data_IF_092971199770
#
_entry.id   IF_092971199770
#
_cell.length_a   1.000
_cell.length_b   1.000
_cell.length_c   1.000
_cell.angle_alpha   90.00
_cell.angle_beta   90.00
_cell.angle_gamma   90.00
#
_symmetry.space_group_name_H-M   'P 1'
#
loop_
_entity.id
_entity.type
_entity.pdbx_description
1 polymer ?
#
# COMPACT_ATOMS: atom_id res chain seq x y z
N UNK A 1 14.84 -12.64 9.12
CA UNK A 1 14.84 -12.60 7.71
C UNK A 1 13.94 -11.47 7.22
N UNK A 2 14.78 -10.82 6.00
CA UNK A 2 14.19 -9.25 5.72
C UNK A 2 14.05 -9.38 4.09
N UNK A 3 13.06 -8.82 3.48
CA UNK A 3 12.78 -8.59 2.17
C UNK A 3 12.50 -7.29 1.96
N UNK A 4 12.77 -6.32 0.99
CA UNK A 4 12.46 -5.54 -0.02
C UNK A 4 12.49 -5.63 -1.33
N UNK A 5 11.39 -4.29 -2.09
CA UNK A 5 11.31 -4.48 -3.13
C UNK A 5 11.98 -2.79 -3.66
N UNK A 6 13.11 -2.95 -4.52
CA UNK A 6 13.94 -1.65 -4.98
C UNK A 6 14.50 -1.49 -6.18
N UNK A 7 14.02 -0.50 -6.86
CA UNK A 7 14.27 -0.24 -8.73
C UNK A 7 14.06 -1.45 -9.46
N UNK A 8 13.00 -1.79 -9.66
CA UNK A 8 12.55 -2.74 -9.76
C UNK A 8 12.85 -4.29 -9.73
N UNK A 9 13.83 -4.56 -8.20
CA UNK A 9 14.55 -5.42 -8.10
C UNK A 9 13.94 -5.97 -6.64
N UNK A 10 13.69 -7.05 -6.21
CA UNK A 10 13.58 -7.91 -4.99
C UNK A 10 14.81 -8.21 -4.00
N UNK A 11 14.89 -7.76 -3.23
CA UNK A 11 16.12 -8.05 -2.54
C UNK A 11 15.31 -9.18 -1.11
N UNK A 12 16.38 -10.00 -0.76
CA UNK A 12 15.92 -10.83 0.21
C UNK A 12 17.13 -11.49 0.81
N UNK A 13 17.53 -10.81 2.07
CA UNK A 13 18.15 -11.17 3.26
C UNK A 13 18.01 -12.40 4.35
N UNK A 14 18.86 -13.58 4.55
CA UNK A 14 18.05 -13.68 5.79
C UNK A 14 19.56 -14.05 6.78
N UNK A 15 19.01 -13.91 8.16
CA UNK A 15 19.75 -13.35 9.00
C UNK A 15 19.94 -14.91 9.70
N UNK A 16 21.35 -15.21 10.15
CA UNK A 16 22.01 -16.70 10.93
C UNK A 16 23.00 -15.80 11.44
N UNK A 17 22.97 -16.31 12.83
CA UNK A 17 23.81 -15.90 13.73
C UNK A 17 25.01 -17.13 13.62
N UNK A 18 24.90 -18.18 13.13
CA UNK A 18 26.08 -19.50 13.22
C UNK A 18 26.95 -18.90 12.07
N UNK A 19 28.31 -19.03 12.49
CA UNK A 19 29.34 -18.99 11.51
C UNK A 19 29.19 -20.62 10.75
N UNK A 20 29.82 -20.45 9.57
CA UNK A 20 29.86 -21.44 8.26
C UNK A 20 28.52 -22.29 8.11
N UNK A 21 27.67 -21.72 8.03
CA UNK A 21 26.40 -21.94 7.07
C UNK A 21 26.12 -21.75 5.35
N UNK A 22 25.85 -22.62 4.91
CA UNK A 22 25.45 -22.49 3.69
C UNK A 22 23.94 -22.42 3.39
N UNK A 23 23.57 -21.77 2.22
CA UNK A 23 22.51 -21.30 1.60
C UNK A 23 22.11 -21.74 0.62
N UNK A 24 20.45 -22.51 0.44
CA UNK A 24 20.30 -22.45 -1.16
C UNK A 24 18.85 -21.70 -0.80
N UNK A 25 18.15 -21.63 -2.30
CA UNK A 25 17.03 -20.55 -1.93
C UNK A 25 16.19 -21.50 -3.14
N UNK A 26 14.80 -21.27 -3.35
CA UNK A 26 13.76 -21.17 -4.25
C UNK A 26 13.11 -19.62 -4.07
N UNK A 27 13.20 -19.49 -5.38
CA UNK A 27 11.84 -18.00 -5.54
C UNK A 27 10.83 -18.63 -6.42
N UNK A 28 9.79 -18.18 -5.82
CA UNK A 28 8.68 -18.84 -6.54
C UNK A 28 8.04 -17.47 -6.85
N UNK A 29 7.06 -17.18 -7.61
CA UNK A 29 6.35 -16.09 -8.11
C UNK A 29 5.02 -16.48 -8.66
N UNK A 30 3.54 -16.27 -7.92
CA UNK A 30 2.24 -16.97 -7.52
C UNK A 30 2.67 -18.20 -7.65
N UNK A 31 3.23 -18.75 -6.60
CA UNK A 31 3.22 -20.00 -6.19
C UNK A 31 4.11 -21.10 -6.65
N UNK A 32 4.36 -20.66 -7.93
CA UNK A 32 5.09 -21.14 -8.80
C UNK A 32 6.67 -20.87 -8.90
N UNK A 33 7.62 -21.93 -8.62
CA UNK A 33 8.73 -21.91 -8.29
C UNK A 33 10.12 -21.33 -9.90
N UNK A 34 10.30 -20.49 -9.81
CA UNK A 34 10.68 -19.95 -11.00
C UNK A 34 12.21 -19.51 -10.76
N UNK A 35 12.87 -19.98 -9.61
CA UNK A 35 14.51 -20.30 -9.87
C UNK A 35 15.19 -21.36 -8.75
N UNK A 36 16.04 -21.71 -8.39
CA UNK A 36 16.65 -22.40 -7.30
C UNK A 36 17.89 -22.45 -7.66
N UNK A 37 18.49 -21.58 -6.30
CA UNK A 37 19.77 -21.98 -6.09
C UNK A 37 20.69 -22.33 -5.09
N UNK A 38 21.38 -23.35 -5.98
CA UNK A 38 21.99 -24.47 -4.72
C UNK A 38 22.92 -23.73 -3.58
N UNK A 39 23.42 -24.54 -2.52
CA UNK A 39 23.93 -24.51 -1.37
C UNK A 39 25.37 -23.29 -1.67
N UNK A 40 25.47 -21.55 -1.39
CA UNK A 40 26.52 -21.04 -1.12
C UNK A 40 26.65 -20.37 -0.01
N UNK A 41 27.65 -19.72 -0.12
CA UNK A 41 27.85 -18.86 1.50
C UNK A 41 27.10 -17.26 1.35
N UNK A 42 26.72 -17.06 0.12
CA UNK A 42 25.48 -15.57 0.04
C UNK A 42 24.56 -15.82 0.81
N UNK A 43 23.99 -14.93 1.82
CA UNK A 43 23.13 -15.20 2.97
C UNK A 43 22.00 -13.74 2.00
N UNK A 44 22.24 -13.33 0.79
CA UNK A 44 21.37 -12.28 -0.06
C UNK A 44 21.04 -13.06 -1.01
N UNK A 45 20.07 -12.68 -1.53
CA UNK A 45 19.77 -12.50 -3.16
C UNK A 45 19.16 -11.45 -3.34
N UNK A 46 19.22 -11.26 -5.13
CA UNK A 46 18.85 -10.02 -5.84
C UNK A 46 17.87 -10.75 -7.24
N UNK A 47 16.94 -10.47 -6.90
CA UNK A 47 16.33 -10.85 -8.52
C UNK A 47 15.58 -9.68 -9.35
N UNK A 48 15.27 -9.61 -10.27
CA UNK A 48 14.88 -8.75 -11.34
C UNK A 48 13.40 -8.89 -11.57
N UNK A 49 12.54 -7.66 -11.07
CA UNK A 49 11.50 -8.11 -11.31
C UNK A 49 11.26 -7.39 -12.49
N UNK A 50 10.53 -8.34 -13.56
CA UNK A 50 10.96 -8.15 -15.03
C UNK A 50 9.14 -7.62 -15.18
N UNK A 51 8.11 -8.25 -14.34
CA UNK A 51 6.77 -8.07 -14.89
C UNK A 51 5.94 -7.06 -13.50
N UNK A 52 5.23 -6.08 -14.42
CA UNK A 52 4.33 -5.16 -13.73
C UNK A 52 3.17 -5.49 -13.07
N UNK A 53 3.25 -6.79 -13.39
CA UNK A 53 1.63 -7.95 -13.08
C UNK A 53 1.84 -7.67 -11.31
N UNK A 54 0.67 -7.73 -11.17
CA UNK A 54 0.55 -8.31 -9.36
C UNK A 54 1.06 -9.87 -8.97
N UNK A 55 2.12 -9.59 -8.66
CA UNK A 55 2.73 -10.34 -8.24
C UNK A 55 3.25 -11.02 -6.87
N UNK A 56 2.77 -12.12 -6.18
CA UNK A 56 3.62 -12.41 -4.89
C UNK A 56 4.41 -13.44 -4.75
N UNK A 57 5.82 -12.85 -5.01
CA UNK A 57 7.19 -12.93 -4.57
C UNK A 57 7.03 -14.19 -2.67
N UNK A 58 8.03 -15.08 -3.16
CA UNK A 58 8.15 -16.16 -1.95
C UNK A 58 9.59 -16.38 -2.34
N UNK A 59 10.62 -16.17 -1.18
CA UNK A 59 11.68 -17.26 -1.24
C UNK A 59 11.63 -17.68 0.11
N UNK A 60 12.17 -19.64 -0.46
CA UNK A 60 12.18 -20.18 1.08
C UNK A 60 13.53 -20.12 0.74
N UNK A 61 14.58 -20.24 1.98
CA UNK A 61 15.78 -20.08 2.34
C UNK A 61 16.15 -21.98 3.15
N UNK A 62 17.17 -22.63 2.87
CA UNK A 62 17.29 -24.17 3.31
C UNK A 62 18.56 -23.47 3.85
N UNK A 63 18.84 -23.16 4.93
CA UNK A 63 20.12 -23.29 6.23
C UNK A 63 20.60 -24.26 6.46
N UNK A 64 22.04 -24.53 6.35
CA UNK A 64 22.73 -25.52 6.09
C UNK A 64 23.76 -25.31 7.17
N UNK A 65 23.80 -26.19 8.27
CA UNK A 65 25.03 -25.97 9.70
C UNK A 65 25.93 -26.66 9.03
N UNK A 66 27.21 -26.72 10.05
CA UNK A 66 28.26 -27.10 9.71
C UNK A 66 28.08 -28.91 10.10
N UNK A 67 26.88 -28.95 10.92
CA UNK A 67 26.37 -30.29 11.72
C UNK A 67 25.71 -30.96 10.33
N UNK A 68 25.26 -30.31 8.93
CA UNK A 68 24.82 -30.69 8.60
C UNK A 68 23.06 -30.42 8.56
N UNK A 69 23.07 -30.10 10.02
CA UNK A 69 21.26 -29.86 9.74
C UNK A 69 20.81 -28.94 9.02
N UNK A 70 19.49 -28.61 8.42
CA UNK A 70 18.82 -28.04 8.01
C UNK A 70 17.61 -27.18 8.06
N UNK A 71 17.44 -26.27 8.65
CA UNK A 71 16.27 -25.45 9.05
C UNK A 71 15.77 -24.70 7.97
N UNK A 72 14.63 -24.40 7.78
CA UNK A 72 13.58 -23.64 6.65
C UNK A 72 13.20 -22.22 7.38
N UNK A 73 13.43 -21.36 6.16
CA UNK A 73 12.82 -20.22 6.48
C UNK A 73 12.20 -19.76 5.20
N UNK A 74 10.74 -18.66 5.31
CA UNK A 74 10.26 -18.33 3.87
C UNK A 74 9.65 -17.28 4.70
N UNK A 75 9.75 -16.29 3.44
CA UNK A 75 9.34 -14.82 3.43
C UNK A 75 8.50 -14.59 2.41
N UNK A 76 7.46 -14.18 2.00
CA UNK A 76 6.01 -14.01 1.44
C UNK A 76 5.86 -12.25 1.11
N UNK A 77 6.12 -11.76 0.20
CA UNK A 77 6.16 -10.33 -0.40
C UNK A 77 5.09 -9.84 -1.35
N UNK A 78 4.22 -9.32 -2.09
CA UNK A 78 3.67 -8.68 -2.82
C UNK A 78 4.77 -7.58 -3.53
N UNK A 79 4.40 -7.75 -5.12
CA UNK A 79 5.39 -6.90 -5.95
C UNK A 79 4.96 -5.25 -5.32
N UNK A 80 6.27 -4.29 -5.95
CA UNK A 80 5.95 -2.63 -5.90
C UNK A 80 4.55 -2.24 -5.92
N UNK A 81 4.01 -1.09 -5.56
CA UNK A 81 3.41 -0.27 -5.68
C UNK A 81 1.62 -1.12 -5.08
N UNK A 82 1.86 -1.99 -4.01
CA UNK A 82 0.57 -2.67 -3.89
C UNK A 82 0.32 -1.52 -2.42
N UNK A 83 -0.87 -1.51 -1.84
CA UNK A 83 -1.28 -1.52 -1.06
C UNK A 83 -1.37 -2.39 0.44
N UNK A 84 -1.29 -2.18 1.42
CA UNK A 84 -0.86 -2.65 2.28
C UNK A 84 -2.10 -3.49 2.93
N UNK A 85 -1.66 -5.44 3.08
CA UNK A 85 -2.74 -6.32 3.55
C UNK A 85 -3.70 -5.59 4.47
N UNK A 86 -3.46 -4.59 5.52
CA UNK A 86 -4.60 -3.74 6.11
C UNK A 86 -5.42 -3.36 5.93
N UNK A 87 -5.21 -2.67 4.74
CA UNK A 87 -5.97 -2.01 3.79
C UNK A 87 -6.86 -2.77 3.02
N UNK A 88 -5.91 -3.81 2.04
CA UNK A 88 -7.14 -4.67 1.60
C UNK A 88 -8.06 -5.30 2.42
N UNK A 89 -7.72 -6.07 3.51
CA UNK A 89 -8.44 -6.27 4.77
C UNK A 89 -9.61 -5.42 5.13
N UNK A 90 -9.48 -4.39 5.49
CA UNK A 90 -10.07 -3.02 5.41
C UNK A 90 -11.45 -3.13 4.38
N UNK A 91 -10.76 -3.02 3.32
CA UNK A 91 -11.92 -3.30 2.08
C UNK A 91 -12.76 -4.57 2.11
N UNK A 92 -12.29 -5.59 2.44
CA UNK A 92 -12.66 -6.96 2.44
C UNK A 92 -13.77 -7.08 3.31
N UNK A 93 -13.63 -7.04 4.32
CA UNK A 93 -14.52 -6.70 5.55
C UNK A 93 -15.12 -5.91 6.10
N UNK A 94 -15.08 -4.32 5.25
CA UNK A 94 -16.29 -3.42 5.42
C UNK A 94 -17.33 -2.99 4.29
N UNK A 95 -16.80 -3.81 2.89
CA UNK A 95 -17.46 -3.57 1.77
C UNK A 95 -18.86 -4.63 1.43
N UNK A 96 -19.96 -4.24 0.77
CA UNK A 96 -20.37 -5.12 0.68
C UNK A 96 -21.15 -4.93 -1.27
N UNK A 97 -21.39 -6.68 -1.19
CA UNK A 97 -21.62 -6.89 -2.85
C UNK A 97 -22.51 -5.37 -3.48
N UNK A 98 -21.41 -4.80 -4.91
CA UNK A 98 -22.12 -3.83 -5.52
C UNK A 98 -21.68 -2.49 -5.00
N UNK A 99 -20.61 -2.62 -4.08
CA UNK A 99 -20.00 -1.17 -3.33
C UNK A 99 -19.18 -0.84 -4.10
N UNK A 100 -18.75 0.50 -4.32
CA UNK A 100 -17.89 1.16 -5.01
C UNK A 100 -17.24 2.26 -4.67
N UNK A 101 -16.02 1.67 -4.85
CA UNK A 101 -15.03 2.52 -4.64
C UNK A 101 -13.67 3.52 -5.10
N UNK A 102 -14.00 4.86 -4.73
CA UNK A 102 -12.86 5.59 -5.36
C UNK A 102 -11.53 5.70 -5.07
N UNK A 103 -10.62 5.53 -5.50
CA UNK A 103 -8.86 5.39 -5.45
C UNK A 103 -8.83 6.62 -5.71
N UNK A 104 -7.67 7.39 -4.88
CA UNK A 104 -6.77 7.87 -5.78
C UNK A 104 -5.28 7.50 -5.48
N UNK A 105 -4.97 7.73 -7.24
CA UNK A 105 -3.42 6.77 -7.34
C UNK A 105 -3.57 5.68 -7.49
N UNK A 106 -3.22 4.82 -8.36
CA UNK A 106 -3.23 3.50 -9.60
C UNK A 106 -2.37 2.70 -9.12
N UNK A 107 -2.20 1.76 -9.28
CA UNK A 107 -1.01 0.97 -9.31
C UNK A 107 -2.16 -0.70 -8.82
N UNK A 108 -1.09 -1.58 -8.18
CA UNK A 108 -1.11 -3.13 -8.27
C UNK A 108 -2.39 -3.30 -7.35
N UNK A 109 -2.51 -2.51 -6.25
CA UNK A 109 -3.59 -2.41 -5.43
C UNK A 109 -4.73 -2.55 -5.89
N UNK A 110 -5.02 -1.57 -7.35
CA UNK A 110 -6.18 -1.67 -7.57
C UNK A 110 -7.03 -2.65 -8.30
N UNK A 111 -6.18 -3.29 -8.51
CA UNK A 111 -6.39 -4.92 -9.11
C UNK A 111 -7.01 -5.78 -7.99
N UNK A 112 -6.65 -5.53 -6.44
CA UNK A 112 -6.87 -6.53 -5.54
C UNK A 112 -7.90 -5.91 -5.05
N UNK A 113 -8.64 -4.83 -5.08
CA UNK A 113 -9.70 -4.36 -4.30
C UNK A 113 -11.07 -4.70 -5.48
N UNK A 114 -10.71 -4.79 -6.59
CA UNK A 114 -11.71 -5.10 -7.63
C UNK A 114 -12.12 -6.33 -7.26
N UNK A 115 -11.41 -7.14 -6.56
CA UNK A 115 -11.94 -8.50 -5.88
C UNK A 115 -13.57 -8.15 -5.03
N UNK A 116 -13.21 -7.65 -4.61
CA UNK A 116 -14.50 -6.78 -3.39
C UNK A 116 -15.04 -5.60 -3.65
N UNK A 117 -15.00 -5.19 -4.55
CA UNK A 117 -15.70 -3.42 -5.04
C UNK A 117 -15.57 -3.14 -6.49
N UNK A 118 -16.70 -2.35 -6.89
CA UNK A 118 -16.50 -1.36 -7.98
C UNK A 118 -15.64 -0.15 -7.84
N UNK A 119 -14.35 -0.29 -8.15
CA UNK A 119 -13.18 0.21 -8.48
C UNK A 119 -13.21 1.66 -9.25
N UNK A 120 -12.65 2.48 -9.24
CA UNK A 120 -12.68 3.74 -10.14
C UNK A 120 -11.31 4.49 -9.55
N UNK A 121 -10.24 4.40 -10.05
CA UNK A 121 -9.18 5.02 -10.04
C UNK A 121 -8.56 6.01 -10.78
N UNK A 122 -8.72 7.27 -10.06
CA UNK A 122 -8.06 8.31 -10.74
C UNK A 122 -6.54 8.64 -10.22
N UNK A 123 -5.87 9.15 -11.94
CA UNK A 123 -4.14 8.93 -12.13
C UNK A 123 -3.84 9.81 -13.03
N UNK A 124 -2.83 10.22 -12.39
CA UNK A 124 -2.15 11.13 -13.37
C UNK A 124 -1.17 11.11 -14.48
N UNK A 125 -0.52 9.81 -14.09
CA UNK A 125 0.83 9.21 -14.52
C UNK A 125 0.05 8.03 -15.27
N UNK A 126 0.34 8.42 -17.04
CA UNK A 126 -0.55 7.64 -18.32
C UNK A 126 0.15 6.12 -17.92
N UNK A 127 1.28 5.97 -17.41
CA UNK A 127 1.74 4.34 -17.23
C UNK A 127 0.85 3.23 -16.61
N UNK A 128 0.12 4.18 -15.42
CA UNK A 128 -0.47 3.69 -14.51
C UNK A 128 -2.26 3.28 -15.01
N UNK A 129 -2.22 3.99 -16.15
CA UNK A 129 -3.25 4.56 -16.68
C UNK A 129 -3.93 2.75 -17.58
N UNK A 130 -5.41 1.93 -17.04
CA UNK A 130 -5.64 0.49 -18.09
C UNK A 130 -5.00 -0.60 -17.69
N UNK A 131 -4.37 -0.63 -17.08
CA UNK A 131 -3.32 -1.80 -16.65
C UNK A 131 -5.02 -3.26 -16.25
N UNK A 132 -5.89 -2.80 -15.65
CA UNK A 132 -6.42 -3.92 -15.07
C UNK A 132 -8.09 -3.72 -16.19
N UNK A 133 -8.47 -4.55 -16.68
CA UNK A 133 -9.50 -4.20 -17.75
C UNK A 133 -11.12 -4.06 -16.37
N UNK A 134 -10.79 -4.40 -15.20
CA UNK A 134 -11.93 -4.64 -14.30
C UNK A 134 -11.87 -3.19 -13.53
N UNK A 135 -11.05 -2.01 -13.84
CA UNK A 135 -10.96 -0.59 -12.82
C UNK A 135 -11.33 -0.09 -14.03
N UNK A 136 -12.29 1.37 -13.44
CA UNK A 136 -12.14 2.34 -14.04
C UNK A 136 -11.33 3.40 -13.90
N UNK A 137 -10.62 4.12 -14.81
CA UNK A 137 -9.90 4.92 -14.65
C UNK A 137 -10.47 6.18 -15.19
N UNK A 138 -10.03 7.25 -14.54
CA UNK A 138 -10.06 8.78 -14.58
C UNK A 138 -8.76 9.35 -14.56
N UNK A 139 -8.24 9.86 -16.06
CA UNK A 139 -7.16 10.47 -16.29
C UNK A 139 -7.46 11.52 -15.76
N UNK A 140 -6.34 12.44 -14.60
CA UNK A 140 -6.35 13.70 -13.65
C UNK A 140 -4.88 14.05 -13.24
N UNK A 141 -5.00 15.00 -14.85
CA UNK A 141 -3.56 15.65 -14.25
C UNK A 141 -3.41 16.49 -12.99
N UNK A 142 -2.19 16.78 -12.52
CA UNK A 142 -2.21 17.11 -11.53
C UNK A 142 -2.49 18.66 -11.62
N UNK A 143 -2.98 19.95 -10.98
CA UNK A 143 -2.66 21.20 -11.41
C UNK A 143 -2.46 21.77 -9.67
N UNK A 144 -2.47 23.02 -10.22
CA UNK A 144 -1.75 23.90 -8.50
C UNK A 144 -3.54 24.67 -8.00
N UNK A 145 -3.52 24.64 -7.40
CA UNK A 145 -4.71 25.13 -6.46
C UNK A 145 -4.22 25.84 -5.26
N UNK A 146 -4.36 27.51 -5.34
CA UNK A 146 -4.17 27.95 -4.49
C UNK A 146 -3.58 28.86 -4.86
N UNK A 147 -3.33 29.24 -6.21
CA UNK A 147 -1.95 30.01 -6.89
C UNK A 147 -2.29 31.74 -6.82
N UNK A 148 -2.04 32.09 -5.24
CA UNK A 148 -1.99 33.49 -4.81
C UNK A 148 -0.38 33.69 -5.12
N UNK A 149 -0.10 34.95 -6.16
CA UNK A 149 0.83 35.94 -5.48
C UNK A 149 2.10 35.45 -4.33
N UNK A 150 1.06 35.55 -3.24
CA UNK A 150 1.57 35.86 -1.69
C UNK A 150 2.33 34.07 -1.35
N UNK A 151 1.78 32.96 -2.35
CA UNK A 151 1.77 31.82 -1.80
C UNK A 151 3.24 31.27 -2.78
N UNK A 152 4.33 30.92 -2.13
CA UNK A 152 5.32 30.54 -3.47
C UNK A 152 5.29 28.94 -3.23
N UNK A 153 4.28 28.60 -2.59
CA UNK A 153 4.24 27.00 -2.54
C UNK A 153 2.50 26.37 -2.83
N UNK A 154 1.68 26.65 -3.90
CA UNK A 154 0.53 26.18 -4.38
C UNK A 154 0.62 25.04 -3.81
N UNK A 155 -0.66 24.43 -2.83
CA UNK A 155 -0.80 23.29 -2.89
C UNK A 155 -1.51 22.49 -4.62
N UNK A 156 -0.61 21.11 -4.59
CA UNK A 156 -1.02 20.51 -6.03
C UNK A 156 -1.88 19.60 -5.98
N UNK A 157 -2.83 19.07 -6.87
CA UNK A 157 -3.91 17.82 -6.29
C UNK A 157 -4.33 17.86 -8.01
N UNK A 158 -5.38 16.28 -8.16
CA UNK A 158 -5.87 15.73 -9.27
C UNK A 158 -6.85 16.69 -9.77
N UNK A 159 -6.59 17.34 -10.80
CA UNK A 159 -7.63 18.41 -11.42
C UNK A 159 -9.39 18.06 -11.27
N UNK A 160 -9.94 18.44 -10.08
CA UNK A 160 -11.12 18.07 -10.22
C UNK A 160 -12.12 18.33 -10.84
N UNK A 161 -12.24 19.10 -11.81
CA UNK A 161 -12.67 19.12 -12.99
C UNK A 161 -12.97 18.03 -13.89
N UNK A 162 -12.15 17.39 -13.95
CA UNK A 162 -11.78 15.79 -14.52
C UNK A 162 -12.51 14.94 -13.77
N UNK A 163 -12.68 14.63 -12.65
CA UNK A 163 -13.24 13.92 -11.53
C UNK A 163 -14.67 13.89 -11.05
N UNK A 164 -15.31 15.36 -10.92
CA UNK A 164 -16.62 15.69 -10.76
C UNK A 164 -17.44 14.74 -11.85
N UNK A 165 -17.39 14.90 -13.08
CA UNK A 165 -18.21 13.87 -13.29
C UNK A 165 -18.78 12.85 -13.27
N UNK A 166 -17.50 12.05 -12.71
CA UNK A 166 -17.89 10.79 -12.27
C UNK A 166 -17.98 10.19 -10.24
N UNK A 167 -17.73 11.57 -9.97
CA UNK A 167 -18.86 11.94 -8.43
C UNK A 167 -20.41 11.51 -8.70
N UNK A 168 -21.16 11.68 -9.95
CA UNK A 168 -22.87 11.72 -9.73
C UNK A 168 -22.95 10.13 -9.14
N UNK A 169 -23.94 10.21 -8.16
CA UNK A 169 -24.34 9.06 -7.33
C UNK A 169 -23.51 8.30 -6.01
N UNK A 170 -22.64 8.90 -5.50
CA UNK A 170 -21.35 8.65 -4.23
C UNK A 170 -20.60 7.76 -4.75
N UNK A 171 -19.92 7.22 -3.68
CA UNK A 171 -19.01 5.97 -3.75
C UNK A 171 -19.17 5.92 -2.23
N UNK A 172 -19.11 4.37 -2.02
CA UNK A 172 -18.79 3.82 -0.47
C UNK A 172 -17.75 3.98 0.20
N UNK A 173 -17.04 3.66 -0.25
CA UNK A 173 -15.22 3.92 0.24
C UNK A 173 -14.44 4.89 -0.88
N UNK A 174 -13.55 5.57 -0.08
CA UNK A 174 -12.67 6.85 -0.81
C UNK A 174 -11.72 6.02 -0.10
N UNK A 175 -10.50 5.91 -1.26
CA UNK A 175 -8.74 5.64 -0.67
C UNK A 175 -8.02 6.21 -0.92
N UNK A 176 -7.16 7.08 -0.08
CA UNK A 176 -6.43 8.27 -0.89
C UNK A 176 -4.87 7.51 -0.79
N UNK A 177 -4.56 7.04 -1.42
CA UNK A 177 -3.07 6.74 -2.04
C UNK A 177 -2.07 7.40 -2.78
N UNK A 178 -2.58 8.06 -3.53
CA UNK A 178 -2.09 9.20 -4.37
C UNK A 178 -2.54 10.46 -4.22
N UNK A 179 -1.70 11.58 -5.32
CA UNK A 179 -0.89 11.30 -5.74
C UNK A 179 0.77 11.07 -4.61
N UNK A 180 1.77 10.95 -5.54
CA UNK A 180 3.02 10.41 -4.49
C UNK A 180 3.18 11.59 -3.62
N UNK A 181 4.09 11.00 -2.35
CA UNK A 181 4.70 12.47 -1.43
C UNK A 181 5.47 13.73 -2.27
N UNK A 182 5.51 13.48 -3.30
CA UNK A 182 6.31 15.02 -3.91
C UNK A 182 5.31 16.04 -4.07
N UNK A 183 4.17 15.42 -4.70
CA UNK A 183 3.27 16.18 -4.97
C UNK A 183 2.38 16.77 -4.10
N UNK A 184 2.41 15.68 -2.60
CA UNK A 184 1.30 16.00 -1.97
C UNK A 184 -0.15 15.26 -1.90
N UNK A 185 -0.96 15.08 -0.33
CA UNK A 185 -2.04 14.71 -1.06
C UNK A 185 -3.41 15.92 0.02
N UNK A 186 -2.76 17.24 0.05
CA UNK A 186 -3.03 18.34 0.57
C UNK A 186 -4.43 18.97 0.21
N UNK A 187 -4.42 18.72 -1.27
CA UNK A 187 -5.40 19.84 -2.29
C UNK A 187 -6.78 18.73 -2.39
N UNK A 188 -6.50 17.32 -1.85
CA UNK A 188 -8.29 17.03 -0.94
C UNK A 188 -9.20 17.84 -0.35
N UNK A 189 -8.19 18.46 0.75
CA UNK A 189 -9.05 19.45 1.69
C UNK A 189 -9.59 20.15 1.17
N UNK A 190 -9.63 20.77 0.38
CA UNK A 190 -9.84 21.96 -0.66
C UNK A 190 -11.63 21.71 -1.51
N UNK A 191 -11.72 20.25 -1.80
CA UNK A 191 -12.52 19.48 -2.40
C UNK A 191 -13.32 18.63 -1.83
N UNK A 192 -13.38 18.59 -0.24
CA UNK A 192 -14.08 17.50 0.61
C UNK A 192 -15.43 17.75 0.18
N UNK A 193 -16.31 19.03 -0.18
CA UNK A 193 -17.63 19.03 -0.32
C UNK A 193 -18.22 18.60 -1.99
N UNK A 194 -17.17 18.19 -2.55
CA UNK A 194 -17.72 17.62 -3.61
C UNK A 194 -17.96 15.63 -3.60
N UNK A 195 -17.34 15.44 -2.61
CA UNK A 195 -17.76 14.01 -2.13
C UNK A 195 -18.87 14.02 -1.71
N UNK A 196 -20.29 13.93 -1.91
CA UNK A 196 -21.33 13.31 -1.46
C UNK A 196 -21.38 12.05 -0.87
N UNK A 197 -22.30 12.05 0.10
CA UNK A 197 -22.91 11.06 1.06
C UNK A 197 -21.79 10.75 2.08
N UNK A 198 -22.07 9.40 3.14
CA UNK A 198 -21.05 9.65 4.11
C UNK A 198 -20.20 8.10 3.65
N UNK A 199 -19.12 8.22 2.53
CA UNK A 199 -18.27 7.37 2.48
C UNK A 199 -17.08 6.99 3.69
N UNK A 200 -16.88 5.79 3.81
CA UNK A 200 -15.62 5.09 4.32
C UNK A 200 -14.83 5.94 3.72
N UNK A 201 -13.94 6.73 4.58
CA UNK A 201 -12.33 7.25 4.18
C UNK A 201 -10.88 5.89 4.53
N UNK A 202 -10.53 5.95 3.42
CA UNK A 202 -8.91 4.66 3.80
C UNK A 202 -8.01 5.61 3.55
N UNK A 203 -6.92 6.24 4.29
CA UNK A 203 -5.82 7.21 4.20
C UNK A 203 -4.45 6.37 4.75
N UNK A 204 -4.10 6.27 3.51
CA UNK A 204 -2.70 5.65 3.47
C UNK A 204 -1.41 6.17 3.52
N UNK A 205 -0.46 5.68 4.36
CA UNK A 205 0.77 6.07 4.59
C UNK A 205 0.84 6.98 5.70
N UNK A 206 0.14 7.22 6.74
CA UNK A 206 -0.68 7.93 7.89
C UNK A 206 1.04 7.90 8.84
N UNK A 207 1.76 6.79 8.61
CA UNK A 207 3.54 7.42 9.41
C UNK A 207 3.89 8.45 8.81
N UNK A 208 3.46 8.77 7.64
CA UNK A 208 4.32 10.32 7.17
C UNK A 208 3.85 11.52 7.86
N UNK A 209 3.89 12.84 8.55
CA UNK A 209 3.34 13.39 9.46
C UNK A 209 2.53 13.96 8.40
N UNK A 210 2.59 14.52 7.44
CA UNK A 210 2.06 15.24 6.33
C UNK A 210 0.61 14.58 6.07
N UNK A 211 0.68 13.17 5.75
CA UNK A 211 -0.95 12.22 5.28
C UNK A 211 -1.36 11.68 6.26
N UNK A 212 -0.50 11.88 7.68
CA UNK A 212 -1.18 11.86 9.07
C UNK A 212 -2.21 13.54 9.60
N UNK A 213 -1.65 14.47 8.91
CA UNK A 213 -2.17 15.84 9.72
C UNK A 213 -3.69 16.04 8.31
N UNK A 214 -3.34 15.56 6.87
CA UNK A 214 -4.59 15.06 6.66
C UNK A 214 -5.52 14.20 6.88
N UNK A 215 -4.89 12.95 6.99
CA UNK A 215 -6.41 12.32 8.07
C UNK A 215 -7.01 12.88 9.50
N UNK A 216 -6.12 13.47 9.74
CA UNK A 216 -7.04 14.28 11.20
C UNK A 216 -7.75 15.59 10.60
N UNK A 217 -7.34 16.40 9.73
CA UNK A 217 -8.23 17.27 9.25
C UNK A 217 -9.28 16.64 8.27
N UNK A 218 -9.42 15.49 7.60
CA UNK A 218 -10.96 15.19 7.21
C UNK A 218 -11.39 14.70 7.95
N UNK A 219 -11.10 13.88 8.75
CA UNK A 219 -12.22 13.35 10.34
C UNK A 219 -12.29 14.77 10.58
N UNK A 220 -12.21 15.87 11.03
CA UNK A 220 -12.46 17.00 11.70
C UNK A 220 -13.57 17.90 10.84
N UNK A 221 -13.24 18.27 9.36
CA UNK A 221 -13.85 18.67 8.88
C UNK A 221 -15.24 18.06 8.41
N UNK A 222 -15.42 16.80 8.40
CA UNK A 222 -16.93 15.64 7.86
C UNK A 222 -17.04 15.21 9.44
N UNK A 223 -16.61 15.36 10.43
CA UNK A 223 -16.75 15.17 11.79
C UNK A 223 -16.74 13.32 11.74
N UNK A 224 -15.65 12.81 11.34
CA UNK A 224 -15.94 11.28 11.06
C UNK A 224 -15.31 11.03 12.74
N UNK A 225 -15.40 9.87 12.99
CA UNK A 225 -14.93 8.71 14.32
C UNK A 225 -13.74 8.33 13.37
N UNK A 226 -12.38 8.00 13.90
CA UNK A 226 -10.50 7.85 13.30
C UNK A 226 -10.45 6.69 14.41
N UNK A 227 -10.40 5.73 13.52
CA UNK A 227 -9.61 4.53 13.89
C UNK A 227 -7.92 4.56 12.90
N UNK A 228 -7.24 4.38 14.06
CA UNK A 228 -5.81 4.26 13.85
C UNK A 228 -4.89 2.78 13.31
N UNK A 229 -4.61 2.69 12.41
CA UNK A 229 -3.98 1.41 12.43
C UNK A 229 -2.43 1.80 12.28
N UNK A 230 -1.20 0.73 12.06
CA UNK A 230 0.09 1.19 12.02
C UNK A 230 0.60 1.99 10.53
N UNK A 231 0.25 1.72 9.50
CA UNK A 231 0.46 2.69 8.56
C UNK A 231 -0.90 3.60 7.46
N UNK A 232 -2.05 3.12 8.38
CA UNK A 232 -3.36 3.82 7.26
C UNK A 232 -4.12 4.43 8.36
N UNK A 233 -4.87 5.04 8.21
CA UNK A 233 -6.29 5.57 9.05
C UNK A 233 -7.75 5.08 8.38
N UNK A 234 -8.94 4.33 9.12
CA UNK A 234 -10.01 4.38 8.59
C UNK A 234 -10.52 5.83 8.89
N UNK A 235 -11.71 6.23 8.58
CA UNK A 235 -12.41 7.24 8.82
C UNK A 235 -13.81 6.97 8.81
N UNK A 236 -14.99 6.83 9.60
CA UNK A 236 -16.06 6.68 9.53
C UNK A 236 -17.20 7.41 10.00
N UNK A 237 -17.96 7.62 9.33
CA UNK A 237 -19.65 8.62 10.31
C UNK A 237 -19.84 8.17 11.05
N UNK A 238 -19.96 5.95 11.05
CA UNK A 238 -20.57 5.20 12.18
C UNK A 238 -19.41 4.20 13.01
N UNK A 239 -19.60 3.93 14.48
CA UNK A 239 -18.97 3.40 14.38
C UNK A 239 -18.53 1.44 13.96
N UNK A 240 -17.32 1.00 14.27
CA UNK A 240 -17.08 0.14 13.69
C UNK A 240 -17.00 -1.10 14.45
N UNK A 241 -17.50 -1.93 14.41
CA UNK A 241 -17.53 -2.84 16.00
C UNK A 241 -16.30 -3.50 16.23
N UNK A 242 -15.76 -3.83 17.34
CA UNK A 242 -14.71 -4.22 17.85
C UNK A 242 -13.93 -5.99 17.51
N UNK A 243 -14.70 -6.10 16.79
CA UNK A 243 -14.38 -7.70 16.21
C UNK A 243 -13.95 -7.57 14.96
N UNK A 244 -14.11 -6.72 14.16
CA UNK A 244 -14.07 -6.55 12.66
C UNK A 244 -12.99 -5.62 12.98
N UNK A 245 -12.70 -4.67 13.97
CA UNK A 245 -11.25 -3.27 13.95
C UNK A 245 -10.05 -4.51 14.80
N UNK A 246 -10.28 -5.55 15.36
CA UNK A 246 -9.12 -6.24 15.95
C UNK A 246 -8.93 -7.33 14.53
N UNK A 247 -9.97 -7.92 13.81
CA UNK A 247 -9.44 -8.25 12.53
C UNK A 247 -8.26 -7.83 11.48
N UNK A 248 -8.90 -6.32 11.51
CA UNK A 248 -7.93 -5.64 10.76
C UNK A 248 -6.92 -5.56 11.52
N UNK A 249 -6.17 -4.93 13.07
CA UNK A 249 -5.33 -5.17 13.32
C UNK A 249 -4.64 -6.50 13.03
N UNK A 250 -5.10 -7.43 13.22
CA UNK A 250 -4.07 -8.85 13.32
C UNK A 250 -3.68 -8.98 12.12
N UNK A 251 -4.33 -8.94 10.92
CA UNK A 251 -3.89 -8.69 9.30
C UNK A 251 -2.71 -7.88 9.08
N UNK A 252 -2.74 -6.74 9.88
CA UNK A 252 -2.02 -5.19 10.03
C UNK A 252 -0.57 -6.01 10.88
N UNK A 253 -0.40 -6.63 11.53
CA UNK A 253 0.49 -6.80 12.76
C UNK A 253 1.11 -8.44 11.79
N UNK A 254 0.15 -9.05 11.67
CA UNK A 254 1.39 -10.32 10.76
C UNK A 254 1.72 -10.19 9.84
N UNK A 255 1.63 -8.74 9.37
CA UNK A 255 2.55 -8.27 7.89
C UNK A 255 3.31 -7.79 8.60
N UNK A 256 3.63 -7.14 9.80
CA UNK A 256 4.85 -6.22 10.19
C UNK A 256 5.41 -7.15 11.09
N UNK A 257 4.96 -8.12 11.73
CA UNK A 257 6.08 -9.26 12.09
C UNK A 257 6.98 -9.86 11.15
N UNK A 258 6.50 -9.90 9.88
CA UNK A 258 7.42 -10.39 8.81
C UNK A 258 8.21 -9.78 8.20
N UNK A 259 8.00 -8.43 9.17
CA UNK A 259 9.06 -7.28 8.13
C UNK A 259 10.48 -7.20 8.87
N UNK A 260 11.56 -6.93 8.63
CA UNK A 260 12.72 -6.57 9.02
C UNK A 260 13.05 -5.50 9.70
N UNK A 261 13.36 -5.18 11.06
CA UNK A 261 13.83 -4.21 11.84
C UNK A 261 14.13 -2.70 10.61
N UNK A 262 15.16 -3.29 10.16
CA UNK A 262 15.45 -1.83 9.70
C UNK A 262 14.51 -1.46 8.60
N UNK A 263 13.72 -2.34 8.34
CA UNK A 263 12.29 -1.46 7.42
C UNK A 263 11.54 -0.49 8.57
N UNK A 264 11.39 -1.51 9.59
CA UNK A 264 10.40 -0.76 10.59
C UNK A 264 11.55 0.67 10.94
N UNK A 265 12.86 0.39 11.07
CA UNK A 265 13.55 1.43 11.43
C UNK A 265 13.81 2.80 10.57
N UNK A 266 13.78 2.75 9.46
CA UNK A 266 13.63 3.57 8.65
C UNK A 266 11.74 4.67 8.05
N UNK A 267 11.01 3.39 8.76
CA UNK A 267 9.73 4.23 8.38
C UNK A 267 9.14 4.98 9.75
N UNK A 268 10.30 4.23 10.62
CA UNK A 268 10.09 5.07 11.79
C UNK A 268 10.64 6.68 12.34
N UNK A 269 11.50 6.28 11.32
CA UNK A 269 12.38 7.58 10.95
C UNK A 269 13.70 7.55 11.92
N UNK A 270 13.99 6.37 12.87
CA UNK A 270 14.49 5.78 13.98
C UNK A 270 15.91 5.62 13.62
N UNK A 271 16.06 6.22 12.21
CA UNK A 271 17.77 5.96 11.33
C UNK A 271 18.14 6.96 11.68
N UNK A 272 18.24 7.66 12.53
CA UNK A 272 18.92 9.32 12.41
C UNK A 272 18.85 9.79 13.88
N UNK A 273 19.41 9.14 14.73
CA UNK A 273 20.09 9.42 16.04
C UNK A 273 21.28 8.23 16.23
#
# INVERSE_FOLDING_TARGET
MACDFRDDKFFCEVFCSETDCLFAYYISINEEIVDKIWYTRNKSIVYDVCDYTVNTYEVIFFIKNAQNHISIKSIRRRSHWSICDGILATVALLSKDGDKLLEFGSGFGSQLLSEYCSVTSVEHDPKFLGWFPEVTYINAEIIDYDKIESNPSPRKWYNIDAISPHLEGGFDLILLDGPTSEIGREGILTHLDKFSGTPLWIIDDVLREKDQKISNQICLKLGLIQYRFWNFSILSKFSIDGATIGEIHKTTLEVLSNQSKDYLDRYLGLDGY
#
